data_IF_498830388407
#
_entry.id   IF_498830388407
#
_cell.length_a   1.000
_cell.length_b   1.000
_cell.length_c   1.000
_cell.angle_alpha   90.00
_cell.angle_beta   90.00
_cell.angle_gamma   90.00
#
_symmetry.space_group_name_H-M   'P 1'
#
loop_
_entity.id
_entity.type
_entity.pdbx_description
1 polymer ?
#
# COMPACT_ATOMS: atom_id res chain seq x y z
N UNK A 1 -18.18 9.40 36.33
CA UNK A 1 -18.71 8.46 35.51
C UNK A 1 -18.93 7.82 34.02
N UNK A 2 -18.56 6.44 33.76
CA UNK A 2 -18.47 5.76 33.86
C UNK A 2 -17.27 4.73 32.78
N UNK A 3 -16.15 4.89 33.84
CA UNK A 3 -14.68 3.56 32.69
C UNK A 3 -15.11 2.50 33.20
N UNK A 4 -15.19 1.22 32.11
CA UNK A 4 -15.68 -0.11 32.62
C UNK A 4 -14.59 -0.42 31.51
N UNK A 5 -13.13 -0.23 32.15
CA UNK A 5 -12.10 -1.62 32.34
C UNK A 5 -12.44 -2.89 31.40
N UNK A 6 -11.58 -2.87 30.20
CA UNK A 6 -11.68 -4.58 29.65
C UNK A 6 -10.34 -4.81 30.31
N UNK A 7 -9.79 -5.62 30.93
CA UNK A 7 -9.06 -6.22 31.67
C UNK A 7 -7.70 -6.28 30.62
N UNK A 8 -6.72 -6.49 31.18
CA UNK A 8 -4.91 -6.73 31.13
C UNK A 8 -5.04 -8.10 31.34
N UNK A 9 -4.75 -8.96 30.20
CA UNK A 9 -4.43 -9.77 30.23
C UNK A 9 -2.88 -10.52 30.69
N UNK A 10 -2.14 -10.44 31.66
CA UNK A 10 -0.57 -10.68 31.53
C UNK A 10 -0.64 -12.36 31.79
N UNK A 11 0.13 -12.54 30.50
CA UNK A 11 0.22 -14.33 30.50
C UNK A 11 1.81 -14.00 30.77
N UNK A 12 2.44 -13.97 31.75
CA UNK A 12 3.90 -14.73 32.53
C UNK A 12 3.92 -15.90 31.67
N UNK A 13 4.78 -16.01 30.39
CA UNK A 13 5.50 -17.31 30.11
C UNK A 13 6.88 -17.33 30.44
N UNK A 14 7.03 -18.22 31.38
CA UNK A 14 8.34 -19.01 32.06
C UNK A 14 9.21 -18.92 31.35
N UNK A 15 10.27 -18.35 31.60
CA UNK A 15 12.08 -18.82 31.33
C UNK A 15 12.42 -20.22 31.25
N UNK A 16 12.44 -20.60 30.32
CA UNK A 16 12.79 -22.09 30.56
C UNK A 16 14.20 -22.18 29.49
N UNK A 17 15.65 -21.84 30.57
CA UNK A 17 16.76 -22.21 29.86
C UNK A 17 16.94 -23.93 29.63
N UNK A 18 17.56 -23.98 27.82
CA UNK A 18 18.07 -24.84 27.85
C UNK A 18 19.56 -24.38 27.02
N UNK A 19 20.69 -24.62 27.54
CA UNK A 19 21.66 -24.64 27.70
C UNK A 19 21.94 -25.93 25.94
N UNK A 20 22.47 -25.88 25.36
CA UNK A 20 23.08 -26.98 24.27
C UNK A 20 23.96 -26.22 23.51
N UNK A 21 25.12 -26.74 23.23
CA UNK A 21 26.49 -26.37 22.92
C UNK A 21 26.53 -25.08 21.46
N UNK A 22 26.94 -24.03 21.58
CA UNK A 22 27.45 -23.30 20.28
C UNK A 22 28.99 -23.58 20.16
N UNK A 23 28.98 -24.52 18.88
CA UNK A 23 29.72 -25.32 18.11
C UNK A 23 30.33 -23.87 17.31
N UNK A 24 31.19 -22.99 17.50
CA UNK A 24 31.36 -21.78 16.48
C UNK A 24 32.55 -22.04 15.83
N UNK A 25 31.92 -22.83 14.66
CA UNK A 25 32.73 -22.88 13.37
C UNK A 25 32.71 -21.44 12.42
N UNK A 26 34.25 -20.87 12.46
CA UNK A 26 34.18 -19.96 11.75
C UNK A 26 33.91 -20.25 9.93
N UNK A 27 32.33 -19.35 9.53
CA UNK A 27 32.41 -19.58 8.38
C UNK A 27 33.15 -18.43 7.02
N UNK A 28 34.16 -19.42 6.80
CA UNK A 28 34.24 -18.54 5.78
C UNK A 28 33.84 -17.39 5.02
N UNK A 29 34.08 -16.17 4.65
CA UNK A 29 32.70 -15.70 4.02
C UNK A 29 32.53 -16.03 2.67
N UNK A 30 31.34 -17.18 2.24
CA UNK A 30 31.11 -17.02 1.26
C UNK A 30 30.81 -15.26 0.38
N UNK A 31 31.36 -15.06 -0.58
CA UNK A 31 31.14 -14.28 -1.41
C UNK A 31 29.83 -14.39 -2.02
N UNK A 32 28.70 -13.34 -1.36
CA UNK A 32 27.31 -13.29 -1.47
C UNK A 32 27.15 -13.64 -3.63
N UNK A 33 26.45 -14.56 -4.32
CA UNK A 33 26.42 -14.25 -5.70
C UNK A 33 25.32 -13.01 -5.70
N UNK A 34 26.36 -11.79 -6.27
CA UNK A 34 25.16 -10.53 -6.35
C UNK A 34 24.04 -11.28 -7.13
N UNK A 35 23.03 -11.19 -6.85
CA UNK A 35 21.77 -11.25 -6.56
C UNK A 35 21.69 -10.36 -8.38
N UNK A 36 21.99 -10.87 -9.62
CA UNK A 36 21.75 -10.37 -10.85
C UNK A 36 20.30 -9.46 -10.81
N UNK A 37 20.58 -7.87 -11.15
CA UNK A 37 19.51 -7.32 -10.62
C UNK A 37 18.63 -7.66 -11.76
N UNK A 38 17.60 -8.53 -11.69
CA UNK A 38 16.19 -8.66 -12.59
C UNK A 38 16.24 -6.53 -12.80
N UNK A 39 16.32 -6.61 -14.24
CA UNK A 39 16.17 -5.42 -14.85
C UNK A 39 14.62 -5.29 -14.60
N UNK A 40 14.22 -4.96 -13.25
CA UNK A 40 12.75 -4.05 -13.26
C UNK A 40 12.59 -3.13 -14.46
N UNK A 41 11.61 -3.45 -15.15
CA UNK A 41 10.92 -2.52 -16.38
C UNK A 41 10.60 -1.41 -15.61
N UNK A 42 11.42 -0.34 -16.13
CA UNK A 42 10.89 1.16 -15.68
C UNK A 42 9.44 1.34 -16.15
N UNK A 43 8.66 1.49 -14.90
CA UNK A 43 7.34 1.82 -15.16
C UNK A 43 6.94 3.36 -15.50
N UNK A 44 6.16 3.66 -16.34
CA UNK A 44 5.70 5.43 -17.03
C UNK A 44 5.80 6.26 -15.86
N UNK A 45 5.67 5.96 -14.37
CA UNK A 45 5.73 6.48 -13.77
C UNK A 45 7.67 6.72 -13.19
N UNK A 46 8.41 5.72 -13.44
CA UNK A 46 9.63 5.79 -13.40
C UNK A 46 10.51 7.04 -14.42
N UNK A 47 9.91 6.49 -15.70
CA UNK A 47 10.46 7.35 -16.65
C UNK A 47 9.91 8.87 -16.53
N UNK A 48 8.96 9.24 -15.70
CA UNK A 48 8.38 10.72 -15.85
C UNK A 48 9.34 11.03 -14.73
N UNK A 49 9.37 10.64 -13.97
CA UNK A 49 10.50 11.38 -12.33
C UNK A 49 12.04 11.19 -13.03
N UNK A 50 12.39 10.36 -13.87
CA UNK A 50 13.61 10.48 -14.73
C UNK A 50 14.08 11.69 -15.42
N UNK A 51 13.21 12.55 -15.54
CA UNK A 51 12.90 13.72 -16.34
C UNK A 51 13.75 14.98 -15.72
N UNK A 52 14.06 15.96 -16.14
CA UNK A 52 14.53 17.38 -15.01
C UNK A 52 13.42 17.76 -15.01
N UNK A 53 12.34 17.70 -15.31
CA UNK A 53 11.09 18.57 -14.81
C UNK A 53 10.39 17.54 -14.10
N UNK A 54 10.45 16.17 -13.71
CA UNK A 54 10.01 15.03 -13.40
C UNK A 54 10.74 15.01 -11.38
N UNK A 55 12.39 15.52 -11.62
CA UNK A 55 12.73 16.00 -10.58
C UNK A 55 13.01 17.26 -9.54
N UNK A 56 12.32 18.09 -9.96
CA UNK A 56 11.23 19.17 -9.27
C UNK A 56 10.30 18.80 -8.34
N UNK A 57 9.90 19.44 -7.17
CA UNK A 57 9.00 18.72 -6.34
C UNK A 57 7.63 19.24 -6.86
N UNK A 58 7.17 19.87 -8.18
CA UNK A 58 6.04 20.37 -8.53
C UNK A 58 5.90 18.99 -10.18
N UNK A 59 7.00 18.72 -10.89
CA UNK A 59 7.27 17.59 -11.29
C UNK A 59 6.93 16.16 -10.94
N UNK A 60 7.05 15.92 -9.68
CA UNK A 60 6.83 14.72 -8.88
C UNK A 60 5.43 14.77 -8.89
N UNK A 61 5.07 15.85 -8.50
CA UNK A 61 3.17 15.60 -8.01
C UNK A 61 2.52 14.99 -9.00
N UNK A 62 3.15 16.14 -10.60
CA UNK A 62 2.53 15.53 -11.94
C UNK A 62 2.73 14.98 -12.06
N UNK A 63 3.97 14.00 -11.94
CA UNK A 63 4.79 12.56 -12.30
C UNK A 63 3.58 11.46 -11.86
N UNK A 64 3.62 12.10 -10.37
CA UNK A 64 2.54 10.91 -9.66
C UNK A 64 0.53 11.15 -10.25
N UNK A 65 0.22 11.76 -10.32
CA UNK A 65 -0.96 12.19 -10.74
C UNK A 65 -1.85 11.97 -11.91
N UNK A 66 -0.39 11.93 -12.86
CA UNK A 66 -0.65 10.98 -14.05
C UNK A 66 -0.84 9.90 -14.10
N UNK A 67 -0.33 8.91 -12.69
CA UNK A 67 0.34 7.27 -12.50
C UNK A 67 -1.15 7.32 -12.18
N UNK A 68 -1.79 7.76 -10.94
CA UNK A 68 -3.00 8.43 -10.26
C UNK A 68 -4.16 7.94 -11.46
N UNK A 69 -3.83 8.53 -12.14
CA UNK A 69 -5.20 8.70 -13.23
C UNK A 69 -4.89 7.12 -14.16
N UNK A 70 -4.08 7.00 -14.09
CA UNK A 70 -4.15 5.28 -14.84
C UNK A 70 -4.59 4.10 -14.09
N UNK A 71 -4.20 4.42 -12.66
CA UNK A 71 -4.58 3.61 -11.69
C UNK A 71 -5.63 3.50 -11.06
N UNK A 72 -6.96 5.23 -11.53
CA UNK A 72 -8.03 4.69 -10.86
C UNK A 72 -8.92 4.76 -11.89
N UNK A 73 -8.49 4.38 -13.37
CA UNK A 73 -8.98 3.63 -14.71
C UNK A 73 -8.94 2.41 -14.96
N UNK A 74 -7.39 1.61 -13.78
CA UNK A 74 -7.53 0.37 -14.39
C UNK A 74 -8.99 0.32 -12.87
N UNK A 75 -8.89 0.67 -11.42
CA UNK A 75 -9.84 0.42 -10.51
C UNK A 75 -11.02 0.53 -10.61
N UNK A 76 -11.61 1.49 -11.53
CA UNK A 76 -13.00 1.68 -11.92
C UNK A 76 -13.35 0.30 -12.78
N UNK A 77 -12.33 0.23 -13.97
CA UNK A 77 -12.96 -1.09 -14.74
C UNK A 77 -12.77 -2.49 -14.10
N UNK A 78 -11.85 -2.53 -12.86
CA UNK A 78 -12.11 -3.65 -11.94
C UNK A 78 -13.21 -3.35 -11.09
N UNK A 79 -13.68 -2.06 -10.31
CA UNK A 79 -14.91 -2.60 -9.89
C UNK A 79 -15.96 -2.86 -10.14
N UNK A 80 -16.49 -2.72 -11.84
CA UNK A 80 -17.48 -2.61 -12.60
C UNK A 80 -17.55 -3.90 -12.75
N UNK A 81 -16.15 -4.61 -13.10
CA UNK A 81 -16.03 -6.10 -13.26
C UNK A 81 -16.51 -6.93 -12.58
N UNK A 82 -16.19 -6.31 -10.78
CA UNK A 82 -16.29 -7.02 -9.16
C UNK A 82 -18.27 -7.01 -9.41
N UNK A 83 -18.91 -5.93 -10.02
CA UNK A 83 -20.16 -5.83 -9.76
C UNK A 83 -20.68 -6.65 -10.76
N UNK A 84 -20.40 -6.78 -12.02
CA UNK A 84 -20.65 -7.75 -12.73
C UNK A 84 -20.72 -9.22 -12.43
N UNK A 85 -20.10 -9.43 -11.70
CA UNK A 85 -19.83 -10.95 -11.45
C UNK A 85 -20.80 -11.26 -10.12
N UNK A 86 -21.04 -10.60 -9.40
CA UNK A 86 -22.04 -10.29 -7.92
C UNK A 86 -23.39 -10.57 -9.12
N UNK A 87 -24.64 -12.08 -8.56
CA UNK A 87 -25.37 -12.10 -8.73
C UNK A 87 -26.79 -11.31 -7.97
N UNK A 88 -26.18 -11.37 -6.61
CA UNK A 88 -27.18 -11.20 -5.04
C UNK A 88 -27.08 -9.16 -5.19
N UNK A 89 -28.32 -8.70 -5.23
CA UNK A 89 -28.79 -7.11 -5.28
C UNK A 89 -27.92 -6.92 -4.25
N UNK A 90 -28.18 -7.43 -3.22
CA UNK A 90 -27.31 -6.94 -1.73
C UNK A 90 -26.09 -6.98 -1.66
N UNK A 91 -25.24 -8.03 -2.18
CA UNK A 91 -24.54 -8.03 -2.82
C UNK A 91 -23.12 -6.82 -3.04
N UNK A 92 -24.07 -6.32 -4.16
CA UNK A 92 -23.59 -5.24 -5.41
C UNK A 92 -24.05 -3.74 -4.37
N UNK A 93 -24.93 -3.80 -3.57
CA UNK A 93 -25.30 -2.41 -2.69
C UNK A 93 -24.02 -2.88 -1.91
N UNK A 94 -23.82 -3.64 -1.04
CA UNK A 94 -22.37 -3.83 -0.29
C UNK A 94 -21.31 -3.46 -0.63
N UNK A 95 -21.02 -3.82 -1.95
CA UNK A 95 -19.76 -3.88 -2.43
C UNK A 95 -19.40 -1.85 -2.83
N UNK A 96 -20.81 -1.20 -3.66
CA UNK A 96 -20.88 -0.02 -3.82
C UNK A 96 -20.74 0.68 -2.46
N UNK A 97 -21.34 0.38 -1.57
CA UNK A 97 -21.02 0.80 -0.23
C UNK A 97 -19.80 0.90 0.63
N UNK A 98 -18.84 -0.19 0.58
CA UNK A 98 -17.76 -0.73 0.79
C UNK A 98 -16.75 0.56 -0.23
N UNK A 99 -16.90 0.82 -1.67
CA UNK A 99 -16.13 1.46 -2.50
C UNK A 99 -16.14 2.64 -2.39
N UNK A 100 -17.57 3.75 -1.42
CA UNK A 100 -17.21 4.88 -1.47
C UNK A 100 -16.62 5.17 0.13
N UNK A 101 -17.19 4.72 0.77
CA UNK A 101 -16.39 4.54 2.25
C UNK A 101 -14.62 4.33 1.94
N UNK A 102 -14.33 3.79 1.39
CA UNK A 102 -12.98 3.86 0.86
C UNK A 102 -12.58 4.24 0.44
N UNK A 103 -13.04 5.57 -0.66
CA UNK A 103 -12.72 6.64 -0.91
C UNK A 103 -12.42 7.98 -0.33
N UNK A 104 -13.54 7.85 0.67
CA UNK A 104 -13.70 8.76 1.91
C UNK A 104 -12.29 8.39 3.25
N UNK A 105 -12.15 7.52 3.46
CA UNK A 105 -10.82 6.67 3.93
C UNK A 105 -9.59 6.70 3.12
N UNK A 106 -9.38 7.02 1.87
CA UNK A 106 -8.09 7.26 1.24
C UNK A 106 -8.07 8.97 1.57
N UNK A 107 -9.49 9.51 0.83
CA UNK A 107 -8.89 11.38 1.05
C UNK A 107 -8.47 11.42 2.33
N UNK A 108 -9.14 11.40 3.24
CA UNK A 108 -9.01 11.50 5.07
C UNK A 108 -7.36 10.58 5.19
N UNK A 109 -7.32 9.45 5.18
CA UNK A 109 -5.86 8.94 5.28
C UNK A 109 -4.17 9.72 4.79
N UNK A 110 -4.75 10.03 3.40
CA UNK A 110 -3.61 10.35 2.50
C UNK A 110 -3.70 12.33 3.12
N UNK A 111 -5.04 12.32 2.82
CA UNK A 111 -4.49 14.08 3.87
C UNK A 111 -4.12 14.40 5.29
N UNK A 112 -3.55 13.66 5.56
CA UNK A 112 -2.43 13.26 7.53
C UNK A 112 -1.21 13.18 7.11
N UNK A 113 -0.85 13.56 5.54
CA UNK A 113 0.37 13.63 4.99
C UNK A 113 0.81 15.02 4.77
N UNK A 114 0.16 15.71 5.09
CA UNK A 114 0.33 17.45 4.28
C UNK A 114 -0.15 17.96 6.12
N UNK A 115 1.32 18.86 6.13
CA UNK A 115 1.19 19.84 7.74
C UNK A 115 1.85 21.21 6.78
N UNK A 116 1.49 22.01 6.96
CA UNK A 116 2.40 23.29 6.80
C UNK A 116 3.65 23.47 7.50
N UNK A 117 3.78 23.08 8.69
CA UNK A 117 5.48 22.56 9.16
C UNK A 117 5.90 22.07 8.31
N UNK A 118 5.85 20.81 7.25
CA UNK A 118 6.43 20.19 7.17
C UNK A 118 6.85 20.00 5.96
N UNK A 119 7.01 21.38 4.74
CA UNK A 119 7.30 21.76 3.73
C UNK A 119 6.77 20.66 2.74
N UNK A 120 7.66 20.87 1.45
CA UNK A 120 6.55 20.90 0.48
C UNK A 120 6.74 19.48 -0.20
N UNK A 121 7.75 18.53 0.33
CA UNK A 121 7.41 17.04 0.26
C UNK A 121 6.48 16.30 0.60
N UNK A 122 6.08 17.02 1.44
CA UNK A 122 4.44 16.50 2.55
C UNK A 122 3.57 16.03 1.82
N UNK A 123 3.84 17.17 0.29
CA UNK A 123 2.49 17.46 -0.89
C UNK A 123 3.11 16.16 -1.63
N UNK A 124 4.37 16.00 -1.84
CA UNK A 124 4.46 14.48 -2.53
C UNK A 124 4.59 13.54 -1.86
N UNK A 125 4.81 12.98 -0.61
CA UNK A 125 4.30 11.85 0.21
C UNK A 125 2.66 11.65 0.30
N UNK A 126 1.64 12.65 0.01
CA UNK A 126 0.53 12.92 0.30
C UNK A 126 -0.49 12.40 -0.96
N UNK A 127 0.43 12.82 -1.91
CA UNK A 127 -0.23 11.99 -3.25
C UNK A 127 0.22 10.88 -3.58
N UNK A 128 1.84 10.16 -3.55
CA UNK A 128 2.02 9.27 -3.49
C UNK A 128 1.30 7.88 -2.40
N UNK A 129 0.63 8.56 -1.54
CA UNK A 129 -0.53 7.53 -0.65
C UNK A 129 -1.88 7.50 -1.55
N UNK A 130 -2.29 8.38 -2.43
CA UNK A 130 -3.05 8.37 -2.96
C UNK A 130 -3.00 7.53 -4.05
N UNK A 131 -1.73 7.29 -4.34
CA UNK A 131 -1.52 6.01 -5.58
C UNK A 131 -1.83 5.00 -5.04
N UNK A 132 -0.50 4.68 -4.14
CA UNK A 132 -0.63 3.52 -3.49
C UNK A 132 -1.57 2.89 -3.39
N UNK A 133 -2.69 3.53 -2.50
CA UNK A 133 -3.94 2.94 -1.90
C UNK A 133 -4.81 2.80 -3.23
N UNK A 134 -4.84 3.71 -4.73
CA UNK A 134 -5.19 3.70 -5.87
C UNK A 134 -4.84 2.40 -6.49
N UNK A 135 -3.27 1.45 -6.39
CA UNK A 135 -2.87 0.43 -6.76
C UNK A 135 -3.67 -0.80 -5.89
N UNK A 136 -3.49 -0.90 -4.83
CA UNK A 136 -3.95 -1.87 -3.87
C UNK A 136 -5.47 -1.84 -4.21
N UNK A 137 -6.47 -0.82 -4.17
CA UNK A 137 -7.55 -1.26 -4.45
C UNK A 137 -8.14 -2.02 -6.09
N UNK A 138 -6.81 -1.44 -6.83
CA UNK A 138 -7.55 -2.18 -8.01
C UNK A 138 -7.30 -3.65 -7.62
N UNK A 139 -6.20 -3.64 -7.44
CA UNK A 139 -5.82 -5.40 -7.24
C UNK A 139 -6.88 -5.89 -6.19
N UNK A 140 -7.32 -5.47 -5.23
CA UNK A 140 -8.54 -5.99 -4.79
C UNK A 140 -9.74 -6.55 -5.38
N UNK A 141 -10.03 -5.63 -6.11
CA UNK A 141 -11.44 -5.48 -7.15
C UNK A 141 -11.03 -6.63 -8.16
N UNK A 142 -9.55 -7.03 -8.72
CA UNK A 142 -9.17 -7.71 -9.58
C UNK A 142 -9.80 -9.30 -9.02
N UNK A 143 -9.51 -9.27 -7.89
CA UNK A 143 -9.36 -10.66 -7.35
C UNK A 143 -10.89 -10.82 -6.82
N UNK A 144 -11.58 -9.61 -6.43
CA UNK A 144 -12.75 -10.27 -5.86
C UNK A 144 -13.63 -10.94 -6.51
N UNK A 145 -13.64 -12.42 -5.45
CA UNK A 145 -14.34 -13.44 -6.49
C UNK A 145 -14.48 -14.03 -7.75
N UNK A 146 -12.49 -14.03 -8.12
CA UNK A 146 -12.46 -14.49 -8.98
C UNK A 146 -11.64 -15.90 -8.66
N UNK A 147 -10.83 -15.94 -7.61
CA UNK A 147 -10.76 -17.41 -7.06
C UNK A 147 -11.70 -18.29 -6.01
N UNK A 148 -11.75 -18.80 -6.44
CA UNK A 148 -12.61 -20.11 -5.70
C UNK A 148 -12.36 -21.46 -6.91
#
# INVERSE_FOLDING_TARGET
MNPRLVSAWMAAALLGLVASDASAQAAKPAASPKAGAATRSMTALDRCLATPEGQSTYGMIACIGQEVGVQDARLNRAYQAALMRLERPRQKAALQKAQRAWIAFRDADCAAYVDEDWGSLARVEANQCVLDRTRQRAEELERFRTAY
#
